data_IF_837223273469
#
_entry.id   IF_837223273469
#
_cell.length_a   1.000
_cell.length_b   1.000
_cell.length_c   1.000
_cell.angle_alpha   90.00
_cell.angle_beta   90.00
_cell.angle_gamma   90.00
#
_symmetry.space_group_name_H-M   'P 1'
#
loop_
_entity.id
_entity.type
_entity.pdbx_description
1 polymer ?
#
# COMPACT_ATOMS: atom_id res chain seq x y z
N UNK A 1 46.28 -45.92 5.58
CA UNK A 1 45.41 -44.38 6.22
C UNK A 1 44.15 -44.52 5.33
N UNK A 2 43.24 -45.08 6.00
CA UNK A 2 42.32 -44.85 5.01
C UNK A 2 41.26 -43.83 5.14
N UNK A 3 41.15 -42.99 4.13
CA UNK A 3 40.64 -41.63 4.15
C UNK A 3 39.09 -41.73 4.06
N UNK A 4 38.10 -41.94 5.21
CA UNK A 4 37.19 -41.75 5.37
C UNK A 4 36.57 -40.40 4.54
N UNK A 5 35.95 -41.01 2.94
CA UNK A 5 35.09 -39.90 2.59
C UNK A 5 33.96 -39.52 2.76
N UNK A 6 33.81 -38.52 3.70
CA UNK A 6 32.59 -38.06 4.26
C UNK A 6 31.82 -37.78 2.82
N UNK A 7 30.96 -38.73 3.04
CA UNK A 7 29.61 -38.15 1.35
C UNK A 7 28.94 -37.49 2.22
N UNK A 8 29.19 -36.29 1.37
CA UNK A 8 27.82 -34.88 1.68
C UNK A 8 26.61 -35.76 2.16
N UNK A 9 25.91 -34.15 2.63
CA UNK A 9 24.26 -34.61 3.01
C UNK A 9 23.77 -35.79 2.18
N UNK A 10 23.06 -36.46 2.19
CA UNK A 10 21.78 -37.09 1.39
C UNK A 10 20.55 -36.22 1.18
N UNK A 11 19.67 -36.79 0.23
CA UNK A 11 18.82 -35.59 0.17
C UNK A 11 17.96 -35.62 1.08
N UNK A 12 17.66 -36.18 2.46
CA UNK A 12 16.72 -36.08 3.18
C UNK A 12 17.34 -35.05 4.20
N UNK A 13 18.72 -35.17 4.63
CA UNK A 13 19.29 -34.22 5.41
C UNK A 13 19.62 -32.88 4.34
N UNK A 14 19.73 -32.38 3.82
CA UNK A 14 19.34 -31.64 2.33
C UNK A 14 18.34 -30.86 2.79
N UNK A 15 16.79 -31.65 2.63
CA UNK A 15 15.36 -31.07 3.13
C UNK A 15 15.33 -30.54 4.58
N UNK A 16 15.65 -31.32 5.65
CA UNK A 16 16.15 -30.82 6.63
C UNK A 16 17.10 -29.69 7.07
N UNK A 17 18.25 -29.29 6.48
CA UNK A 17 18.43 -28.38 6.50
C UNK A 17 18.16 -27.07 6.19
N UNK A 18 17.37 -27.34 4.94
CA UNK A 18 16.55 -26.15 4.31
C UNK A 18 15.45 -25.60 5.56
N UNK A 19 14.56 -26.58 5.97
CA UNK A 19 13.69 -26.25 7.24
C UNK A 19 14.48 -26.20 8.27
N UNK A 20 15.78 -26.01 8.81
CA UNK A 20 16.49 -25.48 10.08
C UNK A 20 16.62 -24.52 9.09
N UNK A 21 17.08 -23.85 8.06
CA UNK A 21 17.05 -22.47 8.13
C UNK A 21 16.15 -21.59 8.06
N UNK A 22 14.60 -22.07 7.56
CA UNK A 22 13.55 -21.56 7.89
C UNK A 22 12.78 -21.07 9.55
N UNK A 23 13.43 -22.46 10.44
CA UNK A 23 12.86 -22.32 11.98
C UNK A 23 14.24 -21.33 12.24
N UNK A 24 15.36 -20.90 11.58
CA UNK A 24 16.65 -20.02 12.87
C UNK A 24 15.96 -18.68 11.84
N UNK A 25 14.95 -18.84 10.90
CA UNK A 25 14.62 -17.45 10.13
C UNK A 25 15.79 -16.68 9.32
N UNK A 26 16.51 -17.90 8.79
CA UNK A 26 18.08 -17.32 8.05
C UNK A 26 18.28 -17.80 6.31
N UNK A 27 18.06 -16.78 5.60
CA UNK A 27 17.44 -16.77 4.51
C UNK A 27 18.93 -16.66 3.81
N UNK A 28 19.97 -16.67 4.35
CA UNK A 28 21.54 -16.22 3.95
C UNK A 28 21.91 -17.46 3.00
N UNK A 29 21.53 -18.63 3.34
CA UNK A 29 22.00 -20.07 3.38
C UNK A 29 21.12 -20.96 2.25
N UNK A 30 19.94 -19.98 1.88
CA UNK A 30 18.98 -20.69 1.46
C UNK A 30 19.72 -21.15 -0.09
N UNK A 31 19.65 -22.05 -0.73
CA UNK A 31 20.37 -22.89 -1.65
C UNK A 31 19.90 -21.39 -2.57
N UNK A 32 20.94 -21.69 -3.74
CA UNK A 32 20.45 -20.46 -5.02
C UNK A 32 19.85 -21.51 -6.05
N UNK A 33 18.20 -21.00 -5.00
CA UNK A 33 17.33 -21.66 -6.25
C UNK A 33 16.42 -20.84 -6.88
N UNK A 34 16.63 -21.02 -8.43
CA UNK A 34 15.57 -19.95 -9.27
C UNK A 34 14.71 -18.60 -8.62
N UNK A 35 13.85 -19.45 -7.61
CA UNK A 35 12.98 -18.69 -7.01
C UNK A 35 13.40 -17.08 -6.28
N UNK A 36 14.47 -17.01 -5.59
CA UNK A 36 15.50 -16.10 -4.97
C UNK A 36 15.89 -15.27 -5.54
N UNK A 37 16.43 -15.18 -6.86
CA UNK A 37 17.00 -14.17 -7.53
C UNK A 37 15.89 -13.02 -7.45
N UNK A 38 17.08 -11.97 -6.94
CA UNK A 38 15.58 -10.61 -7.09
C UNK A 38 14.38 -10.89 -5.84
N UNK A 39 14.24 -11.98 -5.02
CA UNK A 39 12.87 -12.01 -4.21
C UNK A 39 13.34 -11.42 -2.71
N UNK A 40 12.79 -10.48 -2.42
CA UNK A 40 12.92 -9.83 -1.46
C UNK A 40 12.42 -10.30 -0.33
N UNK A 41 12.02 -11.86 -0.12
CA UNK A 41 11.51 -12.72 0.89
C UNK A 41 13.25 -13.27 1.46
N UNK A 42 14.05 -12.90 0.12
CA UNK A 42 14.83 -14.35 0.11
C UNK A 42 16.47 -13.45 0.89
N UNK A 43 16.10 -12.07 0.99
CA UNK A 43 17.23 -11.12 1.64
C UNK A 43 17.68 -11.76 2.73
N UNK A 44 18.96 -11.64 3.18
CA UNK A 44 19.13 -11.72 4.96
C UNK A 44 18.56 -11.18 6.04
N UNK A 45 17.85 -11.97 7.18
CA UNK A 45 16.83 -11.00 8.03
C UNK A 45 15.72 -10.82 7.56
N UNK A 46 15.28 -10.87 6.45
CA UNK A 46 13.42 -10.80 6.21
C UNK A 46 13.07 -11.30 7.35
N UNK A 47 13.19 -12.39 7.18
CA UNK A 47 12.26 -14.04 7.75
C UNK A 47 11.99 -13.42 9.45
N UNK A 48 13.13 -12.41 10.15
CA UNK A 48 13.34 -12.17 11.46
C UNK A 48 11.85 -11.89 12.07
N UNK A 49 10.89 -11.06 11.16
CA UNK A 49 9.94 -10.52 12.13
C UNK A 49 8.28 -10.54 11.21
N UNK A 50 7.34 -11.29 11.64
CA UNK A 50 6.42 -10.86 10.98
C UNK A 50 6.10 -12.46 9.86
N UNK A 51 6.71 -13.68 10.55
CA UNK A 51 7.11 -14.95 9.91
C UNK A 51 7.31 -15.92 10.86
N UNK A 52 6.59 -16.64 11.21
CA UNK A 52 6.53 -17.51 11.81
C UNK A 52 6.70 -19.40 10.93
N UNK A 53 7.82 -19.75 10.85
CA UNK A 53 8.19 -21.16 10.27
C UNK A 53 7.43 -21.96 10.58
N UNK A 54 7.65 -23.44 9.60
CA UNK A 54 6.82 -24.76 9.90
C UNK A 54 7.14 -25.90 11.29
N UNK A 55 6.24 -26.20 11.84
CA UNK A 55 6.89 -26.62 13.10
C UNK A 55 6.51 -28.39 12.41
N UNK A 56 7.28 -29.68 13.21
CA UNK A 56 7.04 -30.40 13.50
C UNK A 56 7.40 -31.23 11.64
N UNK A 57 8.32 -30.85 11.03
CA UNK A 57 8.54 -31.08 9.77
C UNK A 57 9.12 -33.25 10.20
N UNK A 58 8.57 -33.57 9.42
CA UNK A 58 8.61 -34.94 8.62
C UNK A 58 8.98 -35.42 7.85
N UNK A 59 9.97 -35.86 7.32
CA UNK A 59 10.22 -36.91 6.23
C UNK A 59 10.03 -38.29 5.85
N UNK A 60 8.60 -38.32 5.21
CA UNK A 60 8.01 -39.64 5.03
C UNK A 60 8.87 -40.33 3.88
N UNK A 61 9.29 -40.30 3.31
CA UNK A 61 10.31 -40.76 2.37
C UNK A 61 10.55 -40.16 1.09
N UNK A 62 11.76 -41.45 0.44
CA UNK A 62 12.07 -40.21 -0.67
C UNK A 62 11.89 -41.41 -1.45
N UNK A 63 11.59 -40.66 -3.29
CA UNK A 63 11.28 -41.92 -4.56
C UNK A 63 12.37 -41.50 -5.13
N UNK A 64 13.00 -42.21 -5.97
CA UNK A 64 13.89 -41.81 -7.40
C UNK A 64 12.43 -41.17 -8.41
N UNK A 65 12.81 -39.99 -8.68
CA UNK A 65 12.08 -39.57 -9.77
C UNK A 65 12.59 -39.93 -11.00
N UNK A 66 11.84 -40.20 -12.19
CA UNK A 66 12.54 -40.58 -13.49
C UNK A 66 13.74 -40.27 -13.99
N UNK A 67 14.68 -40.45 -14.37
CA UNK A 67 16.14 -39.71 -14.93
C UNK A 67 15.80 -38.55 -15.53
N UNK A 68 15.86 -37.27 -14.92
CA UNK A 68 16.70 -36.44 -16.16
C UNK A 68 17.45 -36.46 -17.26
N UNK A 69 17.17 -36.41 -18.56
CA UNK A 69 18.10 -36.97 -19.61
C UNK A 69 19.60 -37.05 -19.72
N UNK A 70 20.22 -36.60 -18.32
CA UNK A 70 21.68 -36.12 -18.53
C UNK A 70 22.36 -36.98 -17.61
N UNK A 71 23.64 -37.38 -18.28
CA UNK A 71 24.46 -38.11 -17.60
C UNK A 71 25.10 -37.25 -16.62
N UNK A 72 24.99 -38.49 -15.69
CA UNK A 72 25.11 -38.34 -13.70
C UNK A 72 24.38 -37.29 -12.68
N UNK A 73 22.93 -36.44 -13.72
CA UNK A 73 22.32 -36.09 -12.48
C UNK A 73 20.99 -37.05 -12.14
N UNK A 74 20.88 -37.17 -10.66
CA UNK A 74 20.07 -37.85 -9.93
C UNK A 74 19.35 -36.31 -9.39
N UNK A 75 17.48 -37.06 -9.91
CA UNK A 75 16.78 -36.50 -8.93
C UNK A 75 15.77 -37.39 -7.80
N UNK A 76 15.86 -37.15 -6.84
CA UNK A 76 14.90 -37.80 -6.02
C UNK A 76 13.75 -36.96 -5.61
N UNK A 77 12.19 -37.25 -5.10
CA UNK A 77 11.27 -36.36 -4.49
C UNK A 77 11.58 -37.03 -3.46
N UNK A 78 11.48 -35.79 -2.43
CA UNK A 78 11.22 -35.89 -0.67
C UNK A 78 9.66 -35.61 -0.52
N UNK A 79 9.06 -36.96 -0.22
CA UNK A 79 8.00 -36.40 0.48
C UNK A 79 8.27 -36.06 2.26
N UNK A 80 6.69 -35.01 2.10
CA UNK A 80 7.41 -34.02 3.74
C UNK A 80 6.07 -33.83 4.00
N UNK A 81 5.79 -34.16 5.68
CA UNK A 81 4.92 -33.26 6.26
C UNK A 81 5.35 -32.51 7.43
N UNK A 82 4.61 -31.31 7.39
CA UNK A 82 4.81 -30.11 8.51
C UNK A 82 3.30 -29.65 8.76
N UNK A 83 3.57 -28.47 9.81
CA UNK A 83 2.62 -28.09 10.02
C UNK A 83 2.86 -26.48 10.59
N UNK A 84 1.94 -25.75 9.91
CA UNK A 84 1.42 -24.38 10.16
C UNK A 84 0.30 -23.77 10.26
N UNK A 85 0.25 -23.09 11.28
CA UNK A 85 -1.31 -22.51 12.26
C UNK A 85 -2.01 -23.31 12.62
N UNK A 86 -1.30 -24.34 13.24
CA UNK A 86 -2.15 -25.57 14.02
C UNK A 86 -2.68 -26.72 12.35
N UNK A 87 -2.58 -26.45 11.17
CA UNK A 87 -2.90 -27.27 10.30
C UNK A 87 -1.60 -28.57 9.59
N UNK A 88 -1.63 -29.66 9.70
CA UNK A 88 -0.94 -29.97 9.10
C UNK A 88 -0.99 -30.41 7.04
N UNK A 89 0.07 -29.78 7.09
CA UNK A 89 0.44 -29.99 5.40
C UNK A 89 1.37 -31.13 4.67
N UNK A 90 1.02 -31.24 3.72
CA UNK A 90 1.75 -32.44 3.03
C UNK A 90 2.86 -31.91 1.62
N UNK A 91 3.47 -31.79 1.22
CA UNK A 91 4.37 -31.21 0.01
C UNK A 91 5.48 -32.62 -0.35
N UNK A 92 5.82 -32.11 -1.49
CA UNK A 92 7.47 -33.26 -2.22
C UNK A 92 8.22 -32.24 -2.60
N UNK A 93 9.05 -32.27 -2.08
CA UNK A 93 10.69 -31.61 -2.37
C UNK A 93 11.50 -32.18 -3.18
N UNK A 94 11.46 -31.59 -4.35
CA UNK A 94 12.60 -31.94 -5.64
C UNK A 94 13.79 -31.63 -5.50
N UNK A 95 14.68 -32.53 -4.79
CA UNK A 95 16.46 -33.12 -5.31
C UNK A 95 16.93 -33.54 -5.87
N UNK A 96 18.01 -32.34 -6.56
CA UNK A 96 18.91 -32.66 -7.49
C UNK A 96 20.34 -33.48 -7.01
N UNK A 97 21.06 -34.32 -7.63
CA UNK A 97 22.39 -34.46 -7.00
C UNK A 97 23.23 -34.52 -8.69
N UNK A 98 23.92 -33.33 -8.44
CA UNK A 98 24.98 -32.28 -9.21
C UNK A 98 26.49 -33.42 -8.91
N UNK A 99 27.02 -34.11 -9.77
CA UNK A 99 28.65 -34.77 -9.75
C UNK A 99 29.19 -33.37 -9.98
N UNK A 100 30.27 -33.10 -9.26
CA UNK A 100 31.34 -32.44 -9.28
C UNK A 100 33.02 -32.67 -9.75
N UNK A 101 32.67 -33.73 -9.51
CA UNK A 101 34.64 -34.63 -9.57
C UNK A 101 33.86 -36.54 -9.89
N UNK A 102 34.93 -36.87 -10.00
CA UNK A 102 34.98 -38.45 -10.31
C UNK A 102 34.34 -39.08 -9.14
N UNK A 103 34.25 -38.68 -7.56
CA UNK A 103 34.32 -39.55 -6.64
C UNK A 103 32.76 -38.34 -5.63
N UNK A 104 32.88 -36.86 -5.81
CA UNK A 104 32.53 -35.83 -5.59
C UNK A 104 31.01 -35.26 -5.92
N UNK A 105 29.82 -34.91 -5.36
CA UNK A 105 28.82 -34.18 -5.91
C UNK A 105 28.04 -34.29 -4.32
N UNK A 106 27.12 -33.12 -4.59
CA UNK A 106 26.72 -32.68 -3.67
C UNK A 106 24.86 -32.73 -4.34
N UNK A 107 23.50 -32.87 -3.17
CA UNK A 107 22.39 -32.66 -3.04
C UNK A 107 22.06 -31.65 -3.13
N UNK A 108 21.12 -31.16 -4.08
CA UNK A 108 20.74 -29.22 -3.71
C UNK A 108 19.22 -29.79 -3.75
N UNK A 109 18.35 -28.68 -3.32
CA UNK A 109 16.72 -28.68 -3.80
C UNK A 109 17.14 -27.55 -5.37
N UNK A 110 16.32 -28.50 -5.94
CA UNK A 110 15.96 -27.77 -7.66
C UNK A 110 14.61 -27.59 -7.73
N UNK A 111 13.77 -27.55 -6.56
CA UNK A 111 12.29 -27.53 -6.38
C UNK A 111 12.11 -27.09 -5.05
N UNK A 112 12.13 -25.93 -4.31
CA UNK A 112 11.99 -25.48 -2.84
C UNK A 112 10.47 -25.28 -2.48
N UNK A 113 9.91 -26.25 -1.48
CA UNK A 113 8.55 -26.33 -1.01
C UNK A 113 8.26 -24.36 -0.97
N UNK A 114 7.13 -24.30 -0.99
CA UNK A 114 6.54 -23.16 -1.24
C UNK A 114 5.52 -22.73 -2.32
N UNK A 115 4.73 -21.44 -2.32
CA UNK A 115 4.11 -21.30 -3.62
C UNK A 115 4.27 -19.53 -3.78
N UNK A 116 3.51 -19.09 -4.82
CA UNK A 116 3.55 -17.43 -4.82
C UNK A 116 2.55 -16.82 -4.11
N UNK A 117 3.11 -15.90 -3.34
CA UNK A 117 1.97 -15.12 -2.54
C UNK A 117 1.83 -13.60 -3.58
N UNK A 118 0.41 -13.03 -3.73
CA UNK A 118 0.14 -12.85 -4.55
C UNK A 118 -0.26 -11.38 -3.18
N UNK A 119 0.32 -9.90 -3.04
CA UNK A 119 -0.40 -9.13 -2.25
C UNK A 119 -1.21 -7.96 -3.73
N UNK A 120 -2.42 -7.95 -3.37
CA UNK A 120 -3.54 -7.07 -3.66
C UNK A 120 -3.23 -5.48 -2.69
N UNK A 121 -2.60 -4.64 -3.16
CA UNK A 121 -1.88 -3.50 -2.86
C UNK A 121 -3.38 -2.62 -3.21
N UNK A 122 -3.94 -1.44 -2.51
CA UNK A 122 -4.45 -0.53 -2.52
C UNK A 122 -3.35 0.68 -2.75
N UNK A 123 -2.87 1.58 -3.10
CA UNK A 123 -1.55 2.04 -4.21
C UNK A 123 -1.23 3.08 -3.03
N UNK A 124 -1.28 2.87 -1.94
CA UNK A 124 -1.11 3.68 -0.54
C UNK A 124 0.20 2.90 0.20
N UNK A 125 1.03 3.73 0.15
CA UNK A 125 1.97 3.38 1.37
C UNK A 125 2.92 2.38 0.78
N UNK A 126 4.37 2.15 1.21
CA UNK A 126 5.06 0.48 1.25
C UNK A 126 4.31 0.10 2.44
N UNK A 127 4.10 -1.21 1.47
CA UNK A 127 3.74 -2.94 2.36
C UNK A 127 4.92 -3.47 2.92
N UNK A 128 5.25 -3.74 4.10
CA UNK A 128 5.91 -5.10 4.51
C UNK A 128 5.12 -6.24 4.63
N UNK A 129 6.29 -7.25 4.06
CA UNK A 129 5.69 -8.00 3.96
C UNK A 129 7.15 -9.50 4.83
N UNK A 130 6.21 -9.92 6.03
CA UNK A 130 7.40 -10.11 6.98
C UNK A 130 8.55 -9.08 7.58
N UNK A 131 9.68 -9.18 7.62
CA UNK A 131 10.87 -7.68 7.67
C UNK A 131 10.82 -7.07 6.11
N UNK A 132 10.18 -7.59 5.11
CA UNK A 132 10.77 -7.54 3.63
C UNK A 132 9.80 -5.62 3.18
N UNK A 133 10.83 -4.48 3.21
CA UNK A 133 9.78 -3.79 2.71
C UNK A 133 9.99 -3.92 0.84
N UNK A 134 8.60 -3.95 0.65
CA UNK A 134 8.12 -4.27 -0.87
C UNK A 134 8.18 -2.85 -1.46
N UNK A 135 8.86 -2.60 -2.64
CA UNK A 135 9.26 -1.72 -3.46
C UNK A 135 7.93 -1.04 -3.80
N UNK A 136 8.10 0.06 -3.82
CA UNK A 136 6.65 1.09 -4.49
C UNK A 136 7.01 0.09 -6.15
N UNK A 137 5.98 -0.64 -6.09
CA UNK A 137 5.28 -0.91 -7.60
C UNK A 137 4.60 -0.18 -7.98
N UNK A 138 4.20 0.32 -9.26
CA UNK A 138 2.83 0.84 -9.97
C UNK A 138 1.67 0.42 -8.90
N UNK A 139 0.91 1.11 -8.54
CA UNK A 139 -0.47 1.39 -7.90
C UNK A 139 -1.44 -0.04 -8.30
N UNK A 140 -1.60 -0.11 -9.63
CA UNK A 140 -1.97 -1.09 -10.42
C UNK A 140 -1.66 -2.31 -10.55
N UNK A 141 0.02 -2.49 -10.17
CA UNK A 141 0.66 -3.81 -10.00
C UNK A 141 0.86 -4.68 -8.94
N UNK A 142 -0.01 -5.82 -9.35
CA UNK A 142 0.11 -7.06 -8.32
C UNK A 142 1.39 -7.58 -7.61
N UNK A 143 1.54 -7.57 -6.76
CA UNK A 143 2.80 -7.89 -6.41
C UNK A 143 3.12 -9.55 -5.82
N UNK A 144 3.79 -10.08 -7.14
CA UNK A 144 3.64 -11.52 -6.70
C UNK A 144 5.16 -12.16 -6.81
N UNK A 145 5.01 -12.74 -5.55
CA UNK A 145 6.69 -13.59 -5.56
C UNK A 145 6.36 -14.93 -4.91
N UNK A 146 7.75 -15.92 -5.12
CA UNK A 146 7.78 -16.61 -4.75
C UNK A 146 7.82 -16.79 -2.57
N UNK A 147 7.55 -17.84 -2.11
CA UNK A 147 7.74 -17.73 -0.44
C UNK A 147 7.92 -19.03 -0.18
N UNK A 148 8.64 -19.40 0.88
CA UNK A 148 9.07 -20.96 1.56
C UNK A 148 7.80 -20.81 2.47
N UNK A 149 7.58 -22.20 2.66
CA UNK A 149 6.58 -22.26 3.57
C UNK A 149 6.15 -21.63 4.97
N UNK A 150 5.03 -20.88 5.19
CA UNK A 150 4.99 -20.34 6.36
C UNK A 150 4.20 -19.54 6.67
N UNK A 151 3.75 -19.24 8.06
CA UNK A 151 2.64 -17.91 8.24
C UNK A 151 3.25 -16.68 8.18
N UNK A 152 3.34 -15.67 7.08
CA UNK A 152 3.47 -14.36 6.91
C UNK A 152 2.26 -13.52 7.14
N UNK A 153 2.92 -12.07 7.85
CA UNK A 153 2.17 -11.05 8.36
C UNK A 153 2.90 -10.16 7.79
N UNK A 154 1.49 -9.28 6.97
CA UNK A 154 1.78 -8.17 6.09
C UNK A 154 1.25 -6.94 6.52
N UNK A 155 1.77 -6.32 6.87
CA UNK A 155 1.55 -4.79 7.17
C UNK A 155 1.62 -3.43 6.29
N UNK A 156 0.91 -2.62 6.73
CA UNK A 156 1.13 -1.41 6.27
C UNK A 156 0.82 -0.52 7.27
N UNK A 157 1.71 0.31 7.30
CA UNK A 157 1.85 1.27 8.40
C UNK A 157 0.58 2.60 8.12
N UNK A 158 -0.03 3.31 9.26
CA UNK A 158 -1.06 3.88 8.72
C UNK A 158 -0.28 5.58 8.82
N UNK A 159 -0.99 6.40 8.02
CA UNK A 159 -0.49 7.75 7.80
C UNK A 159 -1.64 8.78 8.03
N UNK A 160 -1.71 9.91 7.70
CA UNK A 160 -2.54 11.25 8.06
C UNK A 160 -3.95 10.86 7.94
N UNK A 161 -4.09 9.98 6.25
CA UNK A 161 -5.17 9.78 5.94
C UNK A 161 -5.71 7.90 6.02
N UNK A 162 -4.92 7.05 6.36
CA UNK A 162 -5.62 6.28 6.49
C UNK A 162 -5.07 5.21 7.79
N UNK A 163 -5.69 4.26 8.03
CA UNK A 163 -5.68 3.22 9.66
C UNK A 163 -4.17 2.35 9.14
N UNK A 164 -3.66 1.96 9.98
CA UNK A 164 -2.32 0.84 10.16
C UNK A 164 -3.55 -0.38 9.65
N UNK A 165 -2.65 -1.14 8.40
CA UNK A 165 -3.26 -2.40 8.00
C UNK A 165 -2.28 -3.35 8.28
N UNK A 166 -3.48 -4.32 8.93
CA UNK A 166 -2.68 -6.07 8.98
C UNK A 166 -3.31 -6.91 7.96
N UNK A 167 -2.43 -7.86 7.67
CA UNK A 167 -3.14 -9.62 7.24
C UNK A 167 -2.15 -10.44 7.21
N UNK A 168 -2.96 -11.63 7.25
CA UNK A 168 -2.00 -12.53 7.75
C UNK A 168 -2.05 -13.23 5.92
N UNK A 169 -0.90 -14.63 5.80
CA UNK A 169 -0.74 -15.25 4.89
C UNK A 169 -0.30 -16.71 5.51
N UNK A 170 -1.03 -17.64 5.09
CA UNK A 170 -0.37 -18.82 5.10
C UNK A 170 -0.24 -19.36 4.12
N UNK A 171 1.38 -19.62 3.58
CA UNK A 171 2.25 -20.06 2.22
C UNK A 171 2.66 -21.69 2.86
N UNK A 172 1.92 -22.41 1.40
CA UNK A 172 2.23 -24.28 1.66
C UNK A 172 2.43 -24.23 0.48
N UNK A 173 1.44 -25.23 -0.44
CA UNK A 173 1.91 -25.62 -1.85
C UNK A 173 1.08 -24.85 -2.50
N UNK A 174 -0.09 -24.33 -2.35
CA UNK A 174 -0.93 -23.10 -3.17
C UNK A 174 -1.02 -22.39 -3.60
N UNK A 175 -0.97 -21.44 -4.26
CA UNK A 175 -0.69 -19.65 -4.35
C UNK A 175 -1.76 -19.26 -3.57
N UNK A 176 -1.10 -17.94 -2.78
CA UNK A 176 -1.90 -17.10 -1.94
C UNK A 176 -1.91 -16.00 -2.14
N UNK A 177 -3.38 -15.22 -2.09
CA UNK A 177 -3.49 -13.89 -1.81
C UNK A 177 -3.96 -13.01 -1.06
N UNK A 178 -3.34 -12.20 -0.68
CA UNK A 178 -3.54 -11.62 0.12
C UNK A 178 -4.11 -9.65 0.17
N UNK A 179 -5.38 -9.41 0.49
CA UNK A 179 -5.71 -8.05 0.48
C UNK A 179 -5.34 -7.69 1.99
N UNK A 180 -4.70 -6.02 1.69
CA UNK A 180 -4.68 -5.20 3.34
C UNK A 180 -6.29 -4.12 2.73
N UNK A 181 -7.08 -4.63 4.18
CA UNK A 181 -7.85 -3.83 4.18
C UNK A 181 -7.48 -2.27 3.84
N UNK A 182 -8.24 -1.44 3.58
CA UNK A 182 -8.16 -0.20 3.41
C UNK A 182 -9.62 1.43 3.92
N UNK A 183 -8.74 1.45 4.88
CA UNK A 183 -9.52 2.18 6.23
C UNK A 183 -8.91 3.59 6.03
N UNK A 184 -10.27 4.26 5.69
CA UNK A 184 -9.91 5.76 6.94
C UNK A 184 -9.85 5.96 7.93
N UNK A 185 -8.87 6.93 8.47
CA UNK A 185 -9.04 7.09 9.75
C UNK A 185 -10.49 8.30 10.13
N UNK A 186 -11.08 7.45 10.84
CA UNK A 186 -12.22 7.78 11.55
C UNK A 186 -12.75 9.44 11.66
N UNK A 187 -11.47 10.29 12.19
CA UNK A 187 -11.88 11.68 12.28
C UNK A 187 -11.10 12.63 11.12
N UNK A 188 -11.10 11.74 10.04
CA UNK A 188 -10.73 12.28 8.96
C UNK A 188 -11.35 13.15 8.24
N UNK A 189 -12.96 12.63 7.87
CA UNK A 189 -14.09 13.31 7.65
C UNK A 189 -14.15 14.56 7.83
N UNK A 190 -14.30 14.92 9.67
CA UNK A 190 -14.44 16.24 10.50
C UNK A 190 -12.77 16.97 10.16
N UNK A 191 -12.02 15.99 9.84
CA UNK A 191 -10.82 17.21 9.13
C UNK A 191 -10.57 17.85 8.29
N UNK A 192 -11.04 16.98 7.39
CA UNK A 192 -11.33 17.66 6.04
C UNK A 192 -12.45 18.89 6.08
N UNK A 193 -13.23 18.82 6.57
CA UNK A 193 -14.71 19.36 6.80
C UNK A 193 -13.80 20.90 7.48
N UNK A 194 -13.33 20.89 8.65
CA UNK A 194 -12.48 21.82 9.15
C UNK A 194 -11.72 23.03 8.33
N UNK A 195 -10.95 22.11 7.51
CA UNK A 195 -9.87 22.68 6.61
C UNK A 195 -10.50 23.32 5.77
N UNK A 196 -11.78 22.86 5.34
CA UNK A 196 -12.57 23.66 4.01
C UNK A 196 -13.58 24.79 4.63
N UNK A 197 -14.28 24.46 6.12
CA UNK A 197 -14.46 25.42 6.43
C UNK A 197 -13.38 27.14 6.79
N UNK A 198 -11.97 26.57 7.09
CA UNK A 198 -11.66 27.82 8.04
C UNK A 198 -10.92 28.20 6.53
N UNK A 199 -11.11 27.78 5.07
CA UNK A 199 -10.70 28.51 4.13
C UNK A 199 -11.94 29.09 3.43
N UNK A 200 -12.93 28.58 3.14
CA UNK A 200 -14.29 29.35 3.09
C UNK A 200 -14.32 30.62 4.22
N UNK A 201 -14.01 30.50 5.54
CA UNK A 201 -14.09 31.83 6.18
C UNK A 201 -12.80 32.95 5.89
N UNK A 202 -11.95 32.41 5.43
CA UNK A 202 -10.94 33.08 5.02
C UNK A 202 -11.27 33.82 3.19
N UNK A 203 -11.89 33.11 2.84
CA UNK A 203 -12.64 34.13 1.29
C UNK A 203 -13.29 34.27 1.93
N UNK A 204 -14.33 34.84 2.64
CA UNK A 204 -15.51 35.48 3.11
C UNK A 204 -15.02 36.69 3.78
N UNK A 205 -14.04 36.62 4.34
CA UNK A 205 -12.83 38.23 5.25
C UNK A 205 -12.57 38.64 4.26
N UNK A 206 -12.51 38.54 3.11
CA UNK A 206 -11.71 39.23 2.05
C UNK A 206 -12.89 40.79 1.43
N UNK A 207 -12.83 41.27 1.31
CA UNK A 207 -13.71 42.76 0.60
C UNK A 207 -13.44 42.96 -1.09
N UNK A 208 -13.45 41.49 -1.86
CA UNK A 208 -13.49 41.32 -3.03
C UNK A 208 -14.47 40.76 -3.77
N UNK A 209 -15.30 40.83 -5.14
CA UNK A 209 -16.47 40.42 -5.62
C UNK A 209 -15.77 39.15 -6.17
N UNK A 210 -14.12 38.62 -5.68
CA UNK A 210 -14.05 37.58 -6.65
C UNK A 210 -12.37 36.77 -5.51
N UNK A 211 -13.00 36.87 -4.46
CA UNK A 211 -11.96 36.23 -3.39
C UNK A 211 -10.89 35.72 -3.44
N UNK A 212 -9.31 35.65 -3.25
CA UNK A 212 -8.68 34.33 -3.30
C UNK A 212 -7.61 33.98 -2.43
N UNK A 213 -7.64 33.06 -1.99
CA UNK A 213 -6.93 32.87 -0.72
C UNK A 213 -5.38 32.44 -1.10
N UNK A 214 -5.04 32.68 -2.44
CA UNK A 214 -3.62 31.86 -3.57
C UNK A 214 -3.40 33.44 -4.21
N UNK A 215 -2.51 34.32 -3.12
CA UNK A 215 -1.48 35.53 -3.89
C UNK A 215 -0.24 34.76 -4.66
N UNK A 216 0.30 33.55 -4.69
CA UNK A 216 1.57 33.08 -4.58
C UNK A 216 1.56 31.83 -5.83
N UNK A 217 0.34 31.45 -5.90
CA UNK A 217 0.35 30.55 -7.23
C UNK A 217 -0.41 30.71 -8.51
N UNK A 218 -0.09 30.81 -9.17
CA UNK A 218 -1.39 31.71 -10.93
C UNK A 218 -1.65 30.09 -11.44
N UNK A 219 -1.74 29.30 -10.58
CA UNK A 219 -2.82 28.19 -10.99
C UNK A 219 -4.09 27.44 -10.42
N UNK A 220 -4.22 28.17 -9.41
CA UNK A 220 -5.13 27.84 -8.56
C UNK A 220 -6.18 28.90 -7.86
N UNK A 221 -6.90 29.73 -7.99
CA UNK A 221 -8.04 30.27 -7.52
C UNK A 221 -8.74 29.33 -6.73
N UNK A 222 -8.85 29.41 -5.19
CA UNK A 222 -8.95 28.95 -4.38
C UNK A 222 -10.28 28.93 -3.72
N UNK A 223 -11.04 29.94 -3.90
CA UNK A 223 -12.57 30.48 -2.95
C UNK A 223 -13.28 30.16 -3.88
N UNK A 224 -14.27 29.44 -3.91
CA UNK A 224 -15.37 28.70 -4.37
C UNK A 224 -16.89 30.02 -4.37
N UNK A 225 -16.14 31.31 -3.93
CA UNK A 225 -17.42 32.68 -3.94
C UNK A 225 -16.43 33.20 -5.32
N UNK A 226 -17.62 33.96 -6.13
CA UNK A 226 -17.46 34.80 -6.96
C UNK A 226 -18.76 35.72 -7.65
N UNK A 227 -18.92 36.71 -7.48
CA UNK A 227 -19.56 37.69 -8.05
C UNK A 227 -19.74 38.51 -9.17
N UNK A 228 -20.11 38.69 -10.00
CA UNK A 228 -20.13 39.53 -11.15
C UNK A 228 -20.78 40.94 -11.35
N UNK A 229 -19.86 41.91 -10.47
CA UNK A 229 -20.21 42.79 -10.90
C UNK A 229 -20.36 43.53 -12.10
N UNK A 230 -21.61 44.34 -12.07
CA UNK A 230 -21.53 44.92 -13.19
C UNK A 230 -21.62 46.15 -13.36
N UNK A 231 -21.52 46.82 -12.05
CA UNK A 231 -21.52 48.29 -11.45
C UNK A 231 -20.06 48.73 -11.83
N UNK A 232 -19.72 50.32 -12.32
CA UNK A 232 -18.16 50.39 -11.87
C UNK A 232 -18.11 51.30 -10.76
N UNK A 233 -19.06 51.63 -9.78
CA UNK A 233 -19.03 52.15 -8.79
C UNK A 233 -19.71 51.63 -7.63
N UNK A 234 -19.09 51.10 -6.88
CA UNK A 234 -19.63 49.91 -5.86
C UNK A 234 -18.68 50.64 -4.92
N UNK A 235 -19.33 50.23 -3.57
CA UNK A 235 -18.83 50.12 -2.17
C UNK A 235 -17.84 48.51 -2.30
N UNK A 236 -17.05 48.92 -1.27
CA UNK A 236 -16.40 47.33 -0.86
C UNK A 236 -17.43 46.08 -0.49
N UNK A 237 -18.23 44.87 -0.99
CA UNK A 237 -18.60 43.78 -1.05
C UNK A 237 -18.21 43.36 0.50
N UNK A 238 -19.67 42.88 0.86
CA UNK A 238 -19.53 41.94 2.18
C UNK A 238 -19.61 40.28 2.15
N UNK A 239 -19.09 39.34 1.92
CA UNK A 239 -19.31 37.93 1.86
C UNK A 239 -20.07 37.43 3.15
N UNK A 240 -21.11 36.74 3.60
CA UNK A 240 -21.56 36.19 4.92
C UNK A 240 -21.94 34.24 4.12
N UNK A 241 -20.91 33.65 5.02
CA UNK A 241 -21.39 32.09 4.85
C UNK A 241 -22.55 31.80 5.90
N UNK A 242 -23.96 31.48 5.05
CA UNK A 242 -25.16 31.34 5.55
C UNK A 242 -25.22 29.55 6.26
N UNK A 243 -24.21 28.68 5.10
CA UNK A 243 -24.49 27.33 5.12
C UNK A 243 -23.08 26.46 4.84
N UNK A 244 -22.65 25.59 5.61
CA UNK A 244 -21.24 24.72 5.04
C UNK A 244 -21.53 24.01 4.14
N UNK A 245 -21.04 23.67 2.91
CA UNK A 245 -21.30 22.33 2.49
C UNK A 245 -21.13 21.29 3.06
N UNK A 246 -22.00 20.09 2.94
CA UNK A 246 -21.60 18.70 3.79
C UNK A 246 -21.31 18.21 2.37
N UNK A 247 -19.84 16.91 2.89
CA UNK A 247 -18.99 16.63 1.72
C UNK A 247 -19.18 14.67 2.53
N UNK A 248 -18.73 13.96 1.16
CA UNK A 248 -18.31 12.85 1.63
C UNK A 248 -16.84 12.07 0.96
N UNK A 249 -16.31 11.26 1.92
CA UNK A 249 -14.87 10.88 1.32
C UNK A 249 -15.21 9.61 1.28
N UNK A 250 -14.47 9.15 -0.35
CA UNK A 250 -14.47 8.13 -0.96
C UNK A 250 -12.93 8.12 -1.35
N UNK A 251 -12.58 6.68 -1.21
CA UNK A 251 -11.37 6.26 -1.22
C UNK A 251 -11.27 5.44 -2.99
N UNK A 252 -10.71 6.16 -4.02
CA UNK A 252 -9.89 5.14 -5.42
C UNK A 252 -9.83 4.01 -5.26
N UNK A 253 -9.51 2.83 -6.35
CA UNK A 253 -8.99 1.40 -6.07
C UNK A 253 -7.29 2.42 -6.26
N UNK A 254 -6.83 3.74 -6.55
CA UNK A 254 -5.52 4.01 -7.06
C UNK A 254 -5.15 4.70 -5.36
N UNK A 255 -6.14 4.67 -4.38
CA UNK A 255 -5.81 5.20 -3.07
C UNK A 255 -5.55 6.54 -2.63
N UNK A 256 -6.51 7.12 -3.74
CA UNK A 256 -6.56 9.25 -3.57
C UNK A 256 -8.09 8.58 -2.88
N UNK A 257 -7.79 9.73 -1.89
CA UNK A 257 -9.40 9.87 -1.23
C UNK A 257 -9.61 11.38 -1.74
N UNK A 258 -10.94 11.13 -2.19
CA UNK A 258 -11.99 12.16 -2.76
C UNK A 258 -12.72 12.69 -2.24
N UNK A 259 -12.87 14.11 -2.15
CA UNK A 259 -13.68 14.69 -1.04
C UNK A 259 -15.14 15.31 -2.61
N UNK A 260 -16.17 14.99 -2.13
CA UNK A 260 -17.25 15.20 -3.15
C UNK A 260 -18.44 16.04 -2.58
N UNK A 261 -18.70 16.81 -2.76
CA UNK A 261 -20.13 17.45 -2.19
C UNK A 261 -21.05 16.96 -1.86
N UNK A 262 -22.08 16.81 -1.57
CA UNK A 262 -23.24 15.75 -1.26
C UNK A 262 -24.46 17.09 -0.79
N UNK A 263 -23.88 17.82 0.00
CA UNK A 263 -25.21 18.97 0.16
C UNK A 263 -24.11 20.44 -0.48
N UNK A 264 -24.91 21.11 -1.08
CA UNK A 264 -24.19 22.88 -1.82
C UNK A 264 -24.00 23.23 -0.07
N UNK A 265 -23.45 24.46 -0.16
CA UNK A 265 -22.84 25.64 0.66
C UNK A 265 -23.72 26.97 -0.19
N UNK A 266 -23.64 27.66 1.04
CA UNK A 266 -24.71 29.09 0.61
C UNK A 266 -23.88 30.09 1.26
N UNK A 267 -23.97 31.00 0.21
CA UNK A 267 -23.17 32.45 0.93
C UNK A 267 -24.15 33.82 -0.01
N UNK A 268 -24.07 34.56 0.91
CA UNK A 268 -24.88 35.91 0.62
C UNK A 268 -23.90 37.23 0.56
N UNK A 269 -23.35 37.63 -0.71
CA UNK A 269 -22.92 39.21 -0.82
C UNK A 269 -24.07 39.76 -0.62
N UNK A 270 -23.53 41.04 0.34
CA UNK A 270 -24.14 42.34 0.50
C UNK A 270 -22.80 43.36 -0.32
N UNK A 271 -23.29 44.36 -0.84
CA UNK A 271 -22.67 45.61 -0.98
C UNK A 271 -23.65 46.58 -2.62
N UNK A 272 -23.14 47.93 -2.16
CA UNK A 272 -23.83 48.94 -2.99
C UNK A 272 -23.07 49.63 -4.40
N UNK A 273 -23.91 50.01 -5.13
CA UNK A 273 -23.54 50.92 -6.11
C UNK A 273 -23.78 52.11 -6.64
N UNK A 274 -23.38 53.09 -7.26
CA UNK A 274 -23.94 54.34 -7.62
C UNK A 274 -23.78 54.70 -8.82
N UNK A 275 -24.76 55.46 -9.85
CA UNK A 275 -24.55 55.86 -10.97
C UNK A 275 -24.45 57.27 -11.08
N UNK A 276 -24.09 57.66 -10.36
CA UNK A 276 -23.29 59.39 -9.41
C UNK A 276 -21.74 58.95 -9.94
N UNK A 277 -21.26 60.06 -10.32
CA UNK A 277 -19.86 60.86 -10.57
C UNK A 277 -19.46 61.71 -9.49
N UNK A 278 -20.57 62.71 -9.05
CA UNK A 278 -20.30 63.83 -8.62
C UNK A 278 -21.02 63.60 -7.31
N UNK A 279 -20.43 64.17 -5.59
CA UNK A 279 -20.59 63.86 -4.59
C UNK A 279 -22.04 64.74 -4.08
N UNK A 280 -23.20 64.11 -3.27
CA UNK A 280 -23.30 63.34 -2.88
C UNK A 280 -23.98 62.70 -3.34
N UNK A 281 -23.46 61.05 -3.61
CA UNK A 281 -23.91 60.01 -4.27
C UNK A 281 -25.49 59.59 -3.88
N UNK A 282 -25.96 58.93 -4.42
CA UNK A 282 -26.96 58.23 -4.08
C UNK A 282 -26.60 56.75 -3.81
N UNK A 283 -26.60 55.69 -3.18
CA UNK A 283 -26.38 54.53 -3.00
C UNK A 283 -27.52 53.58 -3.28
N UNK A 284 -27.54 52.20 -4.06
CA UNK A 284 -28.49 51.10 -4.24
C UNK A 284 -28.21 50.23 -3.45
N UNK A 285 -28.53 49.56 -2.43
CA UNK A 285 -28.22 48.01 -2.17
C UNK A 285 -28.59 47.28 -2.62
N UNK A 286 -27.45 46.02 -2.92
CA UNK A 286 -27.67 44.62 -3.76
C UNK A 286 -27.42 43.99 -2.35
N UNK A 287 -28.07 42.82 -2.57
CA UNK A 287 -28.08 41.58 -1.77
C UNK A 287 -28.10 40.28 -3.01
N UNK A 288 -27.25 39.57 -3.04
CA UNK A 288 -27.05 38.43 -4.20
C UNK A 288 -26.93 36.81 -3.19
N UNK A 289 -27.73 36.19 -3.57
CA UNK A 289 -27.30 34.61 -2.78
C UNK A 289 -26.88 33.52 -3.42
N UNK A 290 -25.57 32.90 -3.12
CA UNK A 290 -24.92 31.90 -4.18
C UNK A 290 -25.07 30.73 -3.67
N UNK A 291 -25.00 28.92 -4.37
CA UNK A 291 -25.15 27.80 -3.52
C UNK A 291 -23.63 27.73 -4.22
N UNK A 292 -22.79 27.10 -3.46
CA UNK A 292 -21.36 26.43 -4.15
C UNK A 292 -21.01 25.14 -3.68
N UNK A 293 -20.04 24.61 -3.75
CA UNK A 293 -19.90 23.35 -3.71
C UNK A 293 -18.35 23.25 -4.13
N UNK A 294 -17.51 21.47 -2.91
CA UNK A 294 -16.32 21.93 -2.73
C UNK A 294 -15.48 20.57 -2.95
N UNK A 295 -15.65 20.32 -4.33
CA UNK A 295 -14.83 18.76 -4.79
C UNK A 295 -13.59 19.49 -4.71
N UNK A 296 -13.14 18.00 -4.19
CA UNK A 296 -11.24 17.62 -4.37
C UNK A 296 -10.66 16.64 -3.65
N UNK A 297 -9.38 16.81 -3.25
CA UNK A 297 -9.07 15.47 -3.33
C UNK A 297 -7.82 16.16 -1.44
N UNK A 298 -7.97 15.47 -0.90
CA UNK A 298 -7.33 14.26 0.77
C UNK A 298 -6.18 13.85 0.55
N UNK A 299 -4.96 14.79 0.96
CA UNK A 299 -3.89 14.48 0.38
C UNK A 299 -2.98 14.48 2.03
N UNK A 300 -2.14 13.33 2.26
CA UNK A 300 -0.99 13.90 3.66
C UNK A 300 0.32 14.46 2.57
N UNK A 301 0.59 15.48 3.34
CA UNK A 301 1.69 16.60 3.61
C UNK A 301 2.65 16.62 4.39
N UNK A 302 3.62 15.99 4.58
CA UNK A 302 4.67 15.94 5.44
C UNK A 302 3.51 15.23 6.88
N UNK A 303 2.90 14.32 6.92
CA UNK A 303 2.50 13.74 7.80
C UNK A 303 0.89 14.41 8.09
N UNK A 304 0.21 15.16 7.83
CA UNK A 304 -0.66 16.28 8.05
C UNK A 304 -1.57 16.02 6.92
N UNK A 305 -2.99 15.78 6.82
CA UNK A 305 -4.15 16.20 6.35
C UNK A 305 -4.29 17.03 6.03
N UNK A 306 -4.12 17.41 4.62
CA UNK A 306 -3.90 18.72 3.62
C UNK A 306 -5.56 18.40 2.25
N UNK A 307 -6.24 19.45 2.09
CA UNK A 307 -7.24 19.26 1.08
C UNK A 307 -6.90 20.50 0.13
N UNK A 308 -6.90 19.67 -1.35
CA UNK A 308 -6.66 20.42 -2.76
C UNK A 308 -8.03 20.26 -3.15
N UNK A 309 -8.69 22.02 -3.48
CA UNK A 309 -9.15 22.06 -4.18
C UNK A 309 -9.11 21.57 -5.52
N UNK A 310 -10.71 20.91 -6.44
CA UNK A 310 -10.43 20.42 -7.43
C UNK A 310 -11.02 21.88 -8.86
#
# INVERSE_FOLDING_TARGET
>A
MVAFLTSGPGPNEVVRGFFDQLAARDTSRFPAAAPCSHNPLCQPGTLRAGYQPPEHLRIEGSRAQTPSSGYGTRQRLVAISYIIDGQRLTDDVTVLYRRTGIFSGYWSISDPPGSTITIQRSAIAPVTLAAAELAEANPEEQLTFWAPPGRYTATRPGNALYEPAEAVAVVADAPVSVTLPTGLKPALAASVEQLIHDRIDACAAQHAFSPDTDVSSHTLRNCPMAHRNIYTITTEPKWTVQRYPTIRLDTRPDGVVTVTTIALGKVTIHYQYSFGIVEPREWHPVEATYDFDVDGYAVDVDGKTAWIAR
#
